data_IF_929258731191
#
_entry.id   IF_929258731191
#
_cell.length_a   1.000
_cell.length_b   1.000
_cell.length_c   1.000
_cell.angle_alpha   90.00
_cell.angle_beta   90.00
_cell.angle_gamma   90.00
#
_symmetry.space_group_name_H-M   'P 1'
#
loop_
_entity.id
_entity.type
_entity.pdbx_description
1 polymer ?
#
# COMPACT_ATOMS: atom_id res chain seq x y z
N UNK A 1 -15.44 11.24 6.90
CA UNK A 1 -14.10 10.27 6.74
C UNK A 1 -13.10 10.57 7.49
N UNK A 2 -12.68 12.18 8.37
CA UNK A 2 -11.64 12.16 9.21
C UNK A 2 -11.47 11.23 10.43
N UNK A 3 -12.90 11.06 10.96
CA UNK A 3 -12.74 10.42 12.13
C UNK A 3 -12.57 8.62 11.81
N UNK A 4 -13.01 8.52 10.74
CA UNK A 4 -12.80 7.08 10.55
C UNK A 4 -11.35 6.61 10.03
N UNK A 5 -10.81 7.63 9.41
CA UNK A 5 -8.82 7.34 9.44
C UNK A 5 -8.42 7.20 10.79
N UNK A 6 -8.75 8.25 11.68
CA UNK A 6 -8.31 8.21 12.81
C UNK A 6 -8.59 7.13 14.01
N UNK A 7 -10.07 6.78 13.52
CA UNK A 7 -10.40 5.40 14.40
C UNK A 7 -9.45 4.24 13.79
N UNK A 8 -9.29 4.00 12.58
CA UNK A 8 -8.93 3.07 12.49
C UNK A 8 -7.07 3.27 12.79
N UNK A 9 -6.51 4.54 12.54
CA UNK A 9 -5.25 4.66 12.79
C UNK A 9 -4.83 4.50 13.87
N UNK A 10 -5.75 4.78 15.16
CA UNK A 10 -5.94 4.34 16.44
C UNK A 10 -5.63 2.46 16.75
N UNK A 11 -6.85 1.86 16.08
CA UNK A 11 -6.63 0.42 15.68
C UNK A 11 -5.38 -0.02 15.60
N UNK A 12 -4.37 0.43 13.86
CA UNK A 12 -3.26 0.10 13.89
C UNK A 12 -2.22 0.18 14.98
N UNK A 13 -2.27 1.16 15.75
CA UNK A 13 -1.58 1.71 16.56
C UNK A 13 -1.56 0.33 17.98
N UNK A 14 -2.22 0.26 18.52
CA UNK A 14 -2.88 -0.45 19.56
C UNK A 14 -2.66 -1.88 18.38
N UNK A 15 -2.60 -2.55 17.72
CA UNK A 15 -2.38 -3.87 16.63
C UNK A 15 -0.48 -3.63 16.86
N UNK A 16 -0.26 -2.66 16.46
CA UNK A 16 1.33 -2.52 16.34
C UNK A 16 2.51 -3.06 17.76
N UNK A 17 1.25 -2.96 18.84
CA UNK A 17 1.94 -3.15 20.43
C UNK A 17 2.72 -5.15 20.04
N UNK A 18 3.75 -5.41 20.42
CA UNK A 18 4.27 -6.54 20.83
C UNK A 18 3.11 -7.66 21.41
N UNK A 19 2.56 -7.27 22.30
CA UNK A 19 1.63 -7.93 23.60
C UNK A 19 0.61 -8.31 22.70
N UNK A 20 -0.06 -7.43 21.54
CA UNK A 20 -1.32 -7.53 20.61
C UNK A 20 -1.17 -8.39 19.54
N UNK A 21 -0.34 -8.07 19.12
CA UNK A 21 0.43 -9.18 17.80
C UNK A 21 0.98 -10.50 18.46
N UNK A 22 1.43 -10.60 19.53
CA UNK A 22 1.63 -12.39 20.08
C UNK A 22 0.55 -12.69 20.44
N UNK A 23 -0.62 -12.05 20.23
CA UNK A 23 -2.06 -12.93 21.01
C UNK A 23 -3.04 -12.73 19.72
N UNK A 24 -2.08 -12.67 18.27
CA UNK A 24 -2.89 -12.48 17.32
C UNK A 24 -2.24 -13.67 16.00
N UNK A 25 -3.08 -14.38 15.50
CA UNK A 25 -2.28 -15.07 14.56
C UNK A 25 -1.94 -14.18 13.63
N UNK A 26 -0.79 -14.48 13.06
CA UNK A 26 -0.02 -14.24 11.91
C UNK A 26 -0.51 -13.85 10.76
N UNK A 27 -1.69 -14.59 10.52
CA UNK A 27 -2.69 -14.10 9.06
C UNK A 27 -3.79 -12.62 9.90
N UNK A 28 -4.27 -12.77 10.93
CA UNK A 28 -4.81 -11.92 11.35
C UNK A 28 -4.02 -10.51 11.35
N UNK A 29 -2.81 -10.49 11.74
CA UNK A 29 -1.90 -9.33 12.15
C UNK A 29 -1.99 -8.96 10.59
N UNK A 30 -1.42 -9.70 9.83
CA UNK A 30 -1.43 -9.18 8.55
C UNK A 30 -2.31 -8.89 7.89
N UNK A 31 -3.80 -9.01 7.66
CA UNK A 31 -5.30 -8.47 7.19
C UNK A 31 -5.35 -6.99 8.05
N UNK A 32 -4.70 -6.79 9.45
CA UNK A 32 -5.18 -5.47 9.63
C UNK A 32 -3.96 -4.61 9.66
N UNK A 33 -2.46 -5.08 9.61
CA UNK A 33 -1.66 -4.28 8.80
C UNK A 33 -1.45 -3.95 7.43
N UNK A 34 -2.25 -4.71 6.66
CA UNK A 34 -1.90 -4.73 5.08
C UNK A 34 -3.47 -4.32 4.91
N UNK A 35 -4.17 -4.72 5.20
CA UNK A 35 -5.68 -4.41 4.46
C UNK A 35 -5.92 -3.11 5.46
N UNK A 36 -6.50 -2.92 6.37
CA UNK A 36 -6.95 -1.56 6.87
C UNK A 36 -5.62 -0.76 7.40
N UNK A 37 -4.44 -1.28 7.32
CA UNK A 37 -3.37 -0.04 7.15
C UNK A 37 -3.78 0.91 5.31
N UNK A 38 -3.59 0.21 4.72
CA UNK A 38 -4.40 0.82 3.18
C UNK A 38 -5.57 1.55 3.00
N UNK A 39 -6.47 1.10 3.60
CA UNK A 39 -7.89 1.68 3.90
C UNK A 39 -7.39 3.30 4.49
N UNK A 40 -6.70 3.35 5.81
CA UNK A 40 -6.88 3.99 6.36
C UNK A 40 -6.16 5.52 5.77
N UNK A 41 -4.99 4.98 5.09
CA UNK A 41 -4.33 5.80 4.45
C UNK A 41 -5.51 6.65 2.58
N UNK A 42 -6.14 5.96 2.54
CA UNK A 42 -7.22 6.04 1.58
C UNK A 42 -8.30 6.81 1.91
N UNK A 43 -8.42 6.87 2.96
CA UNK A 43 -9.64 7.46 3.91
C UNK A 43 -9.06 8.92 4.46
N UNK A 44 -8.12 8.61 5.13
CA UNK A 44 -7.17 10.64 5.42
C UNK A 44 -6.71 11.45 4.14
N UNK A 45 -6.24 9.97 3.00
CA UNK A 45 -6.13 11.43 1.89
C UNK A 45 -7.34 11.62 0.66
N UNK A 46 -8.52 10.93 1.30
CA UNK A 46 -9.52 11.67 0.32
C UNK A 46 -10.50 12.22 1.75
N UNK A 47 -9.93 11.81 2.77
CA UNK A 47 -10.49 13.20 3.79
C UNK A 47 -9.66 14.46 3.43
N UNK A 48 -8.99 14.82 3.59
CA UNK A 48 -7.93 16.09 3.05
C UNK A 48 -8.23 16.42 1.32
N UNK A 49 -8.33 15.49 0.43
CA UNK A 49 -8.86 16.06 -0.88
C UNK A 49 -10.15 16.89 -1.26
N UNK A 50 -11.30 16.09 -0.12
CA UNK A 50 -12.55 16.68 -0.15
C UNK A 50 -12.68 17.98 0.49
N UNK A 51 -11.60 17.90 1.59
CA UNK A 51 -11.26 19.47 2.36
C UNK A 51 -10.54 20.48 1.36
N UNK A 52 -10.02 20.38 0.59
CA UNK A 52 -9.19 20.97 -0.58
C UNK A 52 -9.45 21.32 -1.89
N UNK A 53 -11.12 20.21 -2.36
CA UNK A 53 -11.28 20.30 -3.56
C UNK A 53 -12.01 21.86 -3.90
N UNK A 54 -12.34 22.49 -3.09
CA UNK A 54 -12.42 24.14 -3.32
C UNK A 54 -11.44 24.58 -3.58
N UNK A 55 -10.50 24.83 -2.79
CA UNK A 55 -9.60 25.42 -3.03
C UNK A 55 -8.45 25.39 -4.25
N UNK A 56 -8.19 23.92 -4.94
CA UNK A 56 -7.89 23.48 -6.01
C UNK A 56 -8.90 23.91 -7.25
N UNK A 57 -9.75 23.74 -7.36
CA UNK A 57 -10.95 24.75 -8.03
C UNK A 57 -10.92 25.99 -8.58
N UNK A 58 -10.30 26.71 -7.50
CA UNK A 58 -9.91 27.83 -7.49
C UNK A 58 -8.88 28.42 -7.50
N UNK A 59 -8.26 27.96 -8.96
CA UNK A 59 -6.86 28.48 -9.27
C UNK A 59 -6.49 29.99 -9.37
N UNK A 60 -7.24 30.78 -8.75
CA UNK A 60 -7.05 32.18 -8.45
C UNK A 60 -5.92 32.46 -7.38
N UNK A 61 -5.86 31.55 -7.14
CA UNK A 61 -5.36 31.75 -5.16
C UNK A 61 -3.66 31.45 -5.04
N UNK A 62 -3.42 31.13 -6.53
CA UNK A 62 -1.74 30.77 -6.57
C UNK A 62 -0.67 31.96 -6.40
N UNK A 63 -0.73 32.67 -5.94
CA UNK A 63 -0.01 33.89 -5.41
C UNK A 63 1.79 33.20 -5.29
N UNK A 64 2.27 33.28 -6.38
CA UNK A 64 3.71 33.39 -6.94
C UNK A 64 4.09 31.93 -7.27
N UNK A 65 3.35 31.03 -8.06
CA UNK A 65 3.53 30.05 -8.31
C UNK A 65 4.59 28.76 -6.88
N UNK A 66 4.00 29.09 -5.61
CA UNK A 66 4.50 28.36 -4.63
C UNK A 66 2.96 27.44 -4.44
N UNK A 67 3.33 25.97 -4.82
CA UNK A 67 1.66 25.29 -4.34
C UNK A 67 2.05 25.19 -2.57
N UNK A 68 0.37 25.17 -2.01
CA UNK A 68 0.62 25.09 -0.57
C UNK A 68 0.99 23.77 -0.24
N UNK A 69 1.44 24.00 1.07
CA UNK A 69 2.29 22.57 1.43
C UNK A 69 1.82 21.13 2.02
N UNK A 70 -0.07 21.50 2.01
CA UNK A 70 -0.85 20.63 1.94
C UNK A 70 -1.04 19.47 0.56
N UNK A 71 -0.85 20.13 -0.82
CA UNK A 71 -0.72 19.49 -1.91
C UNK A 71 0.86 18.89 -1.74
N UNK A 72 2.09 19.44 -1.36
CA UNK A 72 2.92 18.95 -1.29
C UNK A 72 3.07 17.39 -0.75
N UNK A 73 2.39 17.43 0.54
CA UNK A 73 2.32 16.24 1.58
C UNK A 73 1.05 15.22 1.03
N UNK A 74 0.19 15.75 -0.01
CA UNK A 74 -0.67 14.75 -0.66
C UNK A 74 -0.42 14.08 -1.55
N UNK A 75 1.03 14.36 -2.49
CA UNK A 75 1.79 13.49 -3.54
C UNK A 75 1.97 12.19 -3.06
N UNK A 76 2.94 12.32 -1.63
CA UNK A 76 3.23 11.15 -1.43
C UNK A 76 2.24 9.99 -1.03
N UNK A 77 1.24 10.56 -0.27
CA UNK A 77 0.19 9.33 -0.06
C UNK A 77 -0.69 9.00 -1.13
N UNK A 78 -0.95 9.83 -2.68
CA UNK A 78 -1.78 9.49 -3.68
C UNK A 78 -0.58 8.31 -4.69
N UNK A 79 0.40 8.82 -4.52
CA UNK A 79 1.73 7.59 -5.10
C UNK A 79 1.72 6.03 -4.75
N UNK A 80 1.62 6.28 -3.34
CA UNK A 80 1.50 5.18 -2.49
C UNK A 80 0.07 3.96 -3.08
N UNK A 81 -0.71 4.97 -2.85
CA UNK A 81 -2.24 4.38 -3.41
C UNK A 81 -2.24 3.87 -5.06
N UNK A 82 -1.53 4.59 -5.89
CA UNK A 82 -1.33 4.49 -7.35
C UNK A 82 -0.62 3.20 -7.21
N UNK A 83 0.48 3.00 -6.90
CA UNK A 83 1.84 2.18 -6.85
C UNK A 83 0.87 1.09 -6.44
N UNK A 84 0.11 1.18 -5.24
CA UNK A 84 -0.05 -0.30 -4.74
C UNK A 84 -1.41 -0.82 -5.48
N UNK A 85 -2.27 0.19 -6.16
CA UNK A 85 -3.58 -0.58 -7.30
C UNK A 85 -2.50 -1.20 -8.04
N UNK A 86 -1.54 -0.34 -8.73
CA UNK A 86 -0.61 -1.13 -9.99
C UNK A 86 -0.37 -2.71 -9.49
N UNK A 87 0.32 -2.62 -8.35
CA UNK A 87 0.44 -3.49 -8.19
C UNK A 87 -0.61 -5.04 -7.53
N UNK A 88 -1.83 -4.39 -7.46
CA UNK A 88 -2.81 -5.69 -7.23
C UNK A 88 -3.46 -5.97 -8.84
N UNK A 89 -3.06 -5.23 -9.91
CA UNK A 89 -3.32 -5.59 -10.83
C UNK A 89 -2.89 -6.94 -11.40
N UNK A 90 -3.89 -8.00 -11.71
CA UNK A 90 -3.80 -9.10 -11.52
C UNK A 90 -2.27 -9.73 -12.65
N UNK A 91 -1.65 -8.71 -13.68
CA UNK A 91 -0.48 -9.15 -14.44
C UNK A 91 0.62 -9.02 -13.23
N UNK A 92 0.87 -7.87 -12.48
CA UNK A 92 1.75 -7.86 -11.07
C UNK A 92 1.41 -8.73 -10.44
N UNK A 93 0.58 -9.03 -10.08
CA UNK A 93 0.39 -10.02 -8.79
C UNK A 93 0.30 -11.11 -9.06
N UNK A 94 0.32 -11.68 -10.22
CA UNK A 94 0.37 -12.97 -10.98
C UNK A 94 1.95 -13.09 -10.75
N UNK A 95 3.32 -12.46 -11.68
CA UNK A 95 4.82 -11.84 -11.16
C UNK A 95 4.87 -12.35 -10.23
N UNK A 96 4.66 -11.33 -9.24
CA UNK A 96 4.43 -11.18 -7.67
C UNK A 96 5.16 -12.89 -6.69
N UNK A 97 3.62 -13.31 -7.10
CA UNK A 97 3.13 -14.64 -6.49
C UNK A 97 4.13 -15.55 -7.04
N UNK A 98 4.57 -15.65 -8.38
CA UNK A 98 5.35 -16.59 -8.80
C UNK A 98 6.86 -16.17 -8.31
N UNK A 99 7.56 -15.39 -8.17
CA UNK A 99 8.64 -14.81 -7.62
C UNK A 99 8.68 -15.61 -5.80
N UNK A 100 7.39 -15.26 -4.99
CA UNK A 100 7.46 -15.36 -3.85
C UNK A 100 7.40 -16.72 -3.58
N UNK A 101 7.00 -18.09 -4.75
CA UNK A 101 6.90 -19.42 -4.87
C UNK A 101 8.51 -19.98 -5.08
N UNK A 102 9.29 -18.86 -5.29
CA UNK A 102 10.52 -19.61 -5.81
C UNK A 102 10.27 -20.04 -7.07
N UNK A 103 10.31 -19.04 -7.85
CA UNK A 103 10.52 -19.12 -9.65
C UNK A 103 11.98 -19.64 -9.84
N UNK A 104 12.14 -20.87 -9.79
CA UNK A 104 13.39 -21.59 -10.72
C UNK A 104 13.14 -21.33 -11.53
N UNK A 105 14.25 -20.38 -12.47
CA UNK A 105 14.54 -21.02 -14.17
C UNK A 105 14.90 -22.16 -13.99
N UNK A 106 14.08 -22.72 -14.89
CA UNK A 106 14.13 -24.17 -15.24
C UNK A 106 15.42 -23.87 -16.40
N UNK A 107 16.59 -23.86 -16.37
CA UNK A 107 18.07 -23.81 -16.80
C UNK A 107 17.92 -25.11 -17.53
N UNK A 108 18.10 -25.40 -19.03
CA UNK A 108 17.89 -26.51 -19.59
C UNK A 108 18.91 -27.03 -19.34
N UNK A 109 20.32 -26.67 -18.60
CA UNK A 109 21.21 -27.60 -18.11
C UNK A 109 20.93 -28.95 -17.02
N UNK A 110 20.21 -28.54 -16.06
CA UNK A 110 19.51 -29.48 -14.89
C UNK A 110 18.86 -30.75 -15.22
N UNK A 111 18.30 -30.54 -17.28
CA UNK A 111 17.38 -31.74 -17.00
C UNK A 111 18.58 -32.73 -17.46
N UNK A 112 19.48 -32.27 -18.44
CA UNK A 112 20.38 -33.51 -18.81
C UNK A 112 21.49 -33.71 -18.18
N UNK A 113 21.39 -33.65 -16.58
CA UNK A 113 22.16 -33.86 -15.96
C UNK A 113 21.55 -35.16 -14.59
N UNK A 114 20.09 -34.95 -14.98
CA UNK A 114 18.95 -35.68 -13.92
C UNK A 114 18.76 -36.91 -15.14
N UNK A 115 18.85 -36.58 -16.57
CA UNK A 115 18.79 -38.02 -17.77
C UNK A 115 20.28 -38.75 -18.02
N UNK A 116 21.20 -38.37 -16.90
CA UNK A 116 22.76 -39.59 -17.22
C UNK A 116 22.83 -40.09 -16.11
N UNK A 117 22.32 -40.05 -14.96
CA UNK A 117 22.39 -40.68 -13.66
C UNK A 117 21.13 -41.94 -13.93
N UNK A 118 22.35 -43.35 -13.69
CA UNK A 118 21.23 -44.66 -13.95
C UNK A 118 20.51 -44.94 -12.50
#
# INVERSE_FOLDING_TARGET
MGILGFGLYILLGITSLPSVTNALSWREFSFIQSKLGYLTVFFCTFHTYLYGWNRFLNASSYKWYTPPVYVLCLVLPSLLIVLKLLLLLPCVDRSLTRIRQGWERNDPEDSSANALLP
#
